data_IF_059964826384
#
_entry.id   IF_059964826384
#
_cell.length_a   1.000
_cell.length_b   1.000
_cell.length_c   1.000
_cell.angle_alpha   90.00
_cell.angle_beta   90.00
_cell.angle_gamma   90.00
#
_symmetry.space_group_name_H-M   'P 1'
#
loop_
_entity.id
_entity.type
_entity.pdbx_description
1 polymer ?
#
# COMPACT_ATOMS: atom_id res chain seq x y z
N UNK A 1 14.08 -68.26 35.50
CA UNK A 1 13.62 -66.64 35.05
C UNK A 1 13.32 -66.97 33.10
N UNK A 2 11.95 -67.43 32.81
CA UNK A 2 11.73 -68.37 31.78
C UNK A 2 12.15 -67.49 30.51
N UNK A 3 12.34 -67.89 29.46
CA UNK A 3 13.48 -67.36 28.42
C UNK A 3 12.03 -67.19 27.53
N UNK A 4 10.77 -67.19 27.34
CA UNK A 4 9.30 -66.66 27.05
C UNK A 4 9.01 -65.14 28.13
N UNK A 5 9.50 -65.21 29.05
CA UNK A 5 9.23 -63.87 29.98
C UNK A 5 10.51 -62.55 29.46
N UNK A 6 11.40 -63.47 29.09
CA UNK A 6 12.72 -62.58 28.70
C UNK A 6 12.54 -61.87 27.63
N UNK A 7 11.71 -62.68 26.38
CA UNK A 7 11.42 -61.96 25.64
C UNK A 7 10.05 -61.23 25.34
N UNK A 8 9.25 -61.51 26.11
CA UNK A 8 7.89 -61.12 26.03
C UNK A 8 8.54 -59.44 26.79
N UNK A 9 9.26 -59.26 27.46
CA UNK A 9 10.31 -57.72 27.94
C UNK A 9 10.76 -57.01 26.45
N UNK A 10 11.80 -58.00 26.04
CA UNK A 10 12.05 -57.20 24.62
C UNK A 10 11.36 -56.59 23.51
N UNK A 11 10.43 -57.72 23.54
CA UNK A 11 9.01 -57.13 22.40
C UNK A 11 8.09 -55.74 23.19
N UNK A 12 8.49 -55.46 24.52
CA UNK A 12 7.37 -54.40 25.14
C UNK A 12 8.53 -53.24 25.17
N UNK A 13 9.75 -53.21 25.45
CA UNK A 13 10.43 -52.18 25.22
C UNK A 13 11.06 -51.61 23.87
N UNK A 14 10.57 -52.60 22.92
CA UNK A 14 10.73 -51.60 21.53
C UNK A 14 9.59 -50.79 20.85
N UNK A 15 8.20 -50.88 22.00
CA UNK A 15 7.08 -50.25 21.39
C UNK A 15 7.13 -49.09 21.89
N UNK A 16 7.65 -48.59 23.25
CA UNK A 16 8.49 -47.69 24.13
C UNK A 16 9.32 -46.36 23.13
N UNK A 17 9.91 -47.11 22.77
CA UNK A 17 10.95 -45.95 21.99
C UNK A 17 10.45 -45.41 21.02
N UNK A 18 9.13 -46.07 20.63
CA UNK A 18 8.98 -45.44 19.07
C UNK A 18 8.74 -44.17 19.02
N UNK A 19 9.65 -43.42 18.43
CA UNK A 19 9.68 -41.89 18.38
C UNK A 19 8.27 -41.55 18.03
N UNK A 20 7.52 -40.96 18.49
CA UNK A 20 6.63 -39.95 17.96
C UNK A 20 6.69 -38.66 17.23
N UNK A 21 7.43 -38.64 16.01
CA UNK A 21 7.63 -37.25 15.34
C UNK A 21 5.95 -36.65 15.00
N UNK A 22 6.16 -35.78 16.41
CA UNK A 22 5.07 -34.82 15.78
C UNK A 22 5.60 -33.28 15.08
N UNK A 23 4.90 -33.55 13.79
CA UNK A 23 4.75 -32.20 13.21
C UNK A 23 4.94 -30.88 14.41
N UNK A 24 5.18 -30.03 14.04
CA UNK A 24 5.18 -28.31 15.31
C UNK A 24 4.18 -28.14 14.09
N UNK A 25 3.17 -28.06 14.68
CA UNK A 25 1.95 -27.13 14.54
C UNK A 25 2.34 -25.39 14.31
N UNK A 26 3.19 -24.68 13.36
CA UNK A 26 3.41 -23.28 13.59
C UNK A 26 2.46 -22.72 13.84
N UNK A 27 1.08 -22.82 14.18
CA UNK A 27 -0.20 -21.78 14.12
C UNK A 27 -0.23 -21.05 15.60
N UNK A 28 0.42 -21.49 16.40
CA UNK A 28 -0.17 -20.83 18.01
C UNK A 28 0.76 -19.63 18.01
N UNK A 29 1.61 -19.14 18.05
CA UNK A 29 2.12 -17.82 17.72
C UNK A 29 2.98 -17.20 16.82
N UNK A 30 2.40 -17.39 15.65
CA UNK A 30 3.08 -16.61 14.06
C UNK A 30 1.85 -15.49 13.66
N UNK A 31 2.68 -14.61 14.44
CA UNK A 31 2.08 -13.44 13.61
C UNK A 31 2.45 -12.89 12.72
N UNK A 32 2.14 -12.77 11.62
CA UNK A 32 2.74 -12.64 10.31
C UNK A 32 2.85 -10.99 10.08
N UNK A 33 4.14 -10.49 10.12
CA UNK A 33 4.51 -9.29 9.78
C UNK A 33 3.50 -8.32 8.67
N UNK A 34 2.51 -7.42 8.59
CA UNK A 34 2.10 -6.63 7.83
C UNK A 34 3.22 -5.80 7.37
N UNK A 35 3.41 -6.55 6.06
CA UNK A 35 4.36 -5.65 5.34
C UNK A 35 3.46 -4.53 4.87
N UNK A 36 4.18 -3.42 5.85
CA UNK A 36 3.91 -2.08 5.45
C UNK A 36 4.76 -1.48 4.05
N UNK A 37 4.55 -1.20 3.21
CA UNK A 37 5.63 -0.66 2.18
C UNK A 37 6.25 0.82 2.92
N UNK A 38 7.14 0.73 2.97
CA UNK A 38 8.52 2.11 3.72
C UNK A 38 8.10 2.75 2.35
N UNK A 39 7.42 3.79 2.54
CA UNK A 39 7.72 4.84 0.64
C UNK A 39 9.01 4.84 0.93
N UNK A 40 9.74 4.71 0.05
CA UNK A 40 11.03 4.66 -0.09
C UNK A 40 11.44 6.54 -0.61
N UNK A 41 11.73 7.33 0.68
CA UNK A 41 12.39 8.43 0.00
C UNK A 41 13.03 8.63 -1.44
N UNK A 42 13.71 7.99 -1.68
CA UNK A 42 14.45 7.97 -3.13
C UNK A 42 13.48 8.26 -4.19
N UNK A 43 12.06 8.53 -4.00
CA UNK A 43 10.81 8.68 -4.86
C UNK A 43 10.30 10.34 -4.93
N UNK A 44 11.11 11.11 -3.54
CA UNK A 44 10.43 12.09 -3.50
C UNK A 44 11.14 13.25 -4.18
N UNK A 45 9.94 14.08 -4.91
CA UNK A 45 10.81 14.60 -5.77
C UNK A 45 11.13 16.48 -5.01
N UNK A 46 10.80 16.38 -3.88
CA UNK A 46 10.43 17.67 -3.33
C UNK A 46 11.44 18.51 -3.01
N UNK A 47 12.88 17.92 -3.49
CA UNK A 47 14.52 18.80 -4.17
C UNK A 47 14.14 19.92 -5.68
N UNK A 48 13.07 19.62 -6.24
CA UNK A 48 13.01 19.85 -7.32
C UNK A 48 11.77 20.74 -7.37
N UNK A 49 10.92 20.82 -6.34
CA UNK A 49 9.49 21.23 -5.93
C UNK A 49 9.57 22.36 -5.62
N UNK A 50 9.60 23.79 -6.03
CA UNK A 50 9.44 25.07 -5.94
C UNK A 50 8.48 25.51 -5.28
N UNK A 51 8.48 26.63 -4.06
CA UNK A 51 7.37 27.02 -3.26
C UNK A 51 6.14 27.92 -4.39
N UNK A 52 6.53 28.13 -5.43
CA UNK A 52 6.05 28.93 -6.41
C UNK A 52 4.96 27.98 -6.72
N UNK A 53 4.95 26.67 -6.83
CA UNK A 53 4.30 26.13 -7.38
C UNK A 53 3.02 25.64 -6.51
N UNK A 54 1.71 25.15 -6.92
CA UNK A 54 1.42 24.49 -5.82
C UNK A 54 1.57 24.07 -4.80
N UNK A 55 0.69 24.48 -3.30
CA UNK A 55 1.27 23.72 -2.10
C UNK A 55 0.36 22.80 -1.28
N UNK A 56 0.27 21.95 -1.36
CA UNK A 56 -0.89 20.81 -0.22
C UNK A 56 -1.04 21.34 1.40
N UNK A 57 0.14 22.32 1.57
CA UNK A 57 -0.60 23.04 3.32
C UNK A 57 -1.44 23.95 3.08
N UNK A 58 -1.70 24.66 1.80
CA UNK A 58 -2.21 25.75 1.67
C UNK A 58 -3.66 25.10 0.79
N UNK A 59 -2.91 24.32 -0.15
CA UNK A 59 -4.57 23.79 -0.14
C UNK A 59 -5.38 22.88 0.41
N UNK A 60 -4.72 22.26 1.41
CA UNK A 60 -5.61 21.66 2.68
C UNK A 60 -6.30 22.67 3.56
N UNK A 61 -6.41 23.52 3.55
CA UNK A 61 -7.31 24.34 4.11
C UNK A 61 -8.39 25.05 3.97
N UNK A 62 -8.80 24.56 2.33
CA UNK A 62 -10.33 24.62 1.85
C UNK A 62 -11.01 23.90 2.49
N UNK A 63 -12.50 24.00 2.40
CA UNK A 63 -13.24 22.87 2.82
C UNK A 63 -13.89 22.37 2.15
N UNK A 64 -13.69 20.88 2.03
CA UNK A 64 -14.05 19.79 1.29
C UNK A 64 -15.37 19.50 1.24
N UNK A 65 -15.80 18.42 -0.14
CA UNK A 65 -16.58 18.29 -0.29
C UNK A 65 -16.59 17.41 -0.74
N UNK A 66 -17.73 16.39 -0.29
CA UNK A 66 -17.58 14.57 -0.23
C UNK A 66 -18.69 14.23 -1.36
N UNK A 67 -18.29 13.37 -2.24
CA UNK A 67 -18.91 12.65 -3.08
C UNK A 67 -19.82 11.76 -3.07
N UNK A 68 -19.30 11.16 -2.09
CA UNK A 68 -20.10 9.83 -1.55
C UNK A 68 -19.40 8.43 -1.98
N UNK A 69 -18.39 8.35 -3.04
CA UNK A 69 -17.71 7.61 -3.57
C UNK A 69 -16.26 7.25 -2.96
N UNK A 70 -16.18 8.25 -1.87
CA UNK A 70 -14.41 8.52 -0.87
C UNK A 70 -13.60 8.89 -1.66
N UNK A 71 -14.35 9.84 -2.50
CA UNK A 71 -13.17 11.07 -3.22
C UNK A 71 -13.92 12.40 -2.56
N UNK A 72 -12.73 13.04 -1.35
CA UNK A 72 -13.19 14.45 -1.42
C UNK A 72 -11.75 15.14 -2.32
N UNK A 73 -13.26 16.61 -3.00
CA UNK A 73 -13.01 17.60 -3.68
C UNK A 73 -12.91 18.60 -3.14
N UNK A 74 -12.34 20.06 -3.58
CA UNK A 74 -12.63 21.76 -3.56
C UNK A 74 -12.76 22.00 -4.76
N UNK A 75 -13.25 22.94 -5.34
CA UNK A 75 -12.86 23.59 -6.50
C UNK A 75 -12.32 25.02 -6.14
N UNK A 76 -10.95 25.28 -6.80
CA UNK A 76 -10.09 26.20 -6.37
C UNK A 76 -10.37 27.71 -7.28
N UNK A 77 -10.93 26.73 -8.32
CA UNK A 77 -11.25 28.15 -9.59
C UNK A 77 -12.35 27.06 -10.43
N UNK A 78 -13.36 27.58 -10.28
CA UNK A 78 -14.57 27.00 -11.45
C UNK A 78 -14.46 27.49 -13.09
N UNK A 79 -14.43 26.75 -13.50
CA UNK A 79 -14.45 26.79 -15.19
C UNK A 79 -15.92 27.06 -15.67
N UNK A 80 -15.79 27.56 -16.63
CA UNK A 80 -16.83 28.00 -17.02
C UNK A 80 -17.64 27.59 -18.57
N UNK A 81 -16.35 26.37 -19.14
CA UNK A 81 -16.50 25.65 -20.13
C UNK A 81 -17.48 24.38 -20.44
N UNK A 82 -18.03 23.86 -21.16
CA UNK A 82 -18.24 22.14 -20.94
C UNK A 82 -17.70 21.49 -20.54
N UNK A 83 -18.06 20.17 -19.79
CA UNK A 83 -17.19 19.11 -18.98
C UNK A 83 -17.13 18.12 -20.14
N UNK A 84 -15.75 17.72 -20.84
CA UNK A 84 -15.52 16.95 -20.78
C UNK A 84 -16.39 15.35 -20.76
N UNK A 85 -16.44 14.93 -22.16
CA UNK A 85 -16.47 13.26 -22.27
C UNK A 85 -15.75 12.54 -22.53
N UNK A 86 -16.09 11.46 -22.39
CA UNK A 86 -15.44 10.23 -22.84
C UNK A 86 -14.38 10.07 -23.82
N UNK A 87 -14.65 10.84 -24.79
CA UNK A 87 -14.00 10.80 -26.17
C UNK A 87 -12.63 12.15 -25.71
N UNK A 88 -12.71 12.58 -24.83
CA UNK A 88 -11.78 13.97 -24.76
C UNK A 88 -10.78 13.60 -24.63
N UNK A 89 -9.30 14.20 -24.82
CA UNK A 89 -7.94 14.65 -24.29
C UNK A 89 -8.18 15.53 -23.28
N UNK A 90 -8.23 15.34 -22.11
CA UNK A 90 -7.38 16.47 -21.13
C UNK A 90 -6.13 16.49 -20.55
N UNK A 91 -6.04 18.11 -20.74
CA UNK A 91 -4.55 18.22 -20.46
C UNK A 91 -4.63 18.57 -19.40
N UNK A 92 -3.62 18.76 -18.21
CA UNK A 92 -3.61 19.22 -16.89
C UNK A 92 -2.38 19.45 -16.43
N UNK A 93 -2.53 20.56 -16.10
CA UNK A 93 -0.89 20.63 -14.98
C UNK A 93 -1.18 19.88 -13.35
N UNK A 94 -0.71 19.44 -12.98
CA UNK A 94 -1.42 19.05 -11.33
C UNK A 94 0.30 18.76 -11.29
N UNK A 95 0.16 18.48 -9.56
CA UNK A 95 1.35 17.91 -8.71
C UNK A 95 0.33 16.97 -7.60
N UNK A 96 1.35 15.07 -7.90
CA UNK A 96 0.86 14.53 -6.51
C UNK A 96 1.56 14.12 -5.74
N UNK A 97 0.62 14.38 -4.31
CA UNK A 97 0.90 14.37 -3.19
C UNK A 97 0.91 12.63 -2.23
N UNK A 98 1.60 12.43 -1.54
CA UNK A 98 1.28 11.37 -0.09
C UNK A 98 0.95 12.51 0.86
N UNK A 99 0.20 11.80 2.00
CA UNK A 99 -0.30 12.80 3.21
C UNK A 99 0.99 13.09 3.91
N UNK A 100 2.31 12.68 3.82
CA UNK A 100 3.47 12.70 4.13
C UNK A 100 3.94 13.89 3.78
N UNK A 101 3.39 14.72 2.90
CA UNK A 101 3.96 15.85 1.83
C UNK A 101 4.82 15.57 0.99
N UNK A 102 5.30 14.11 0.80
CA UNK A 102 6.02 13.65 -0.53
C UNK A 102 5.43 13.83 -1.83
N UNK A 103 5.87 14.58 -2.57
CA UNK A 103 5.69 14.70 -4.59
C UNK A 103 6.58 13.72 -4.98
N UNK A 104 5.23 13.12 -5.18
CA UNK A 104 5.77 11.73 -5.93
C UNK A 104 5.61 11.76 -7.24
N UNK A 105 4.97 13.03 -7.92
CA UNK A 105 4.93 13.21 -9.68
C UNK A 105 4.09 14.69 -9.49
N UNK A 106 4.96 15.56 -10.47
CA UNK A 106 4.24 16.95 -10.75
C UNK A 106 4.62 17.09 -12.12
N UNK A 107 3.68 17.85 -13.09
CA UNK A 107 3.77 17.95 -14.20
C UNK A 107 4.58 19.53 -14.13
N UNK A 108 4.89 19.97 -12.80
CA UNK A 108 5.54 21.41 -12.98
C UNK A 108 7.20 21.25 -12.62
N UNK A 109 7.27 20.26 -12.31
CA UNK A 109 8.99 19.89 -12.08
C UNK A 109 9.30 19.27 -13.43
N UNK A 110 8.38 18.84 -14.15
CA UNK A 110 8.89 18.58 -15.91
C UNK A 110 8.81 19.46 -16.55
N UNK A 111 8.27 21.12 -15.99
CA UNK A 111 7.78 22.25 -16.75
C UNK A 111 6.98 21.81 -18.31
N UNK A 112 5.81 20.90 -17.98
CA UNK A 112 5.32 20.64 -19.41
C UNK A 112 3.78 19.74 -18.98
N UNK A 113 2.87 20.40 -19.62
CA UNK A 113 1.19 19.71 -19.56
C UNK A 113 1.69 18.34 -19.21
N UNK A 114 0.96 17.37 -18.96
CA UNK A 114 0.69 16.41 -18.94
C UNK A 114 -0.91 16.12 -20.12
N UNK A 115 -0.73 14.85 -20.70
CA UNK A 115 -2.04 14.57 -21.79
C UNK A 115 -2.74 13.33 -21.24
N UNK A 116 -3.84 13.44 -20.97
CA UNK A 116 -4.81 11.88 -20.84
C UNK A 116 -6.33 11.52 -21.10
N UNK A 117 -6.27 10.73 -21.40
CA UNK A 117 -7.97 10.19 -21.70
C UNK A 117 -9.00 10.05 -21.10
N UNK A 118 -9.69 11.40 -20.94
CA UNK A 118 -11.26 11.10 -19.68
C UNK A 118 -11.51 9.43 -19.88
N UNK A 119 -11.66 9.62 -18.59
CA UNK A 119 -12.37 7.74 -18.46
C UNK A 119 -13.87 8.81 -17.75
N UNK A 120 -14.18 9.42 -17.43
CA UNK A 120 -15.43 9.28 -16.52
C UNK A 120 -15.57 9.21 -14.91
#
# INVERSE_FOLDING_TARGET
>A
MNKKIKVFFLLAFFIIFGCRGGGADPSSNASIPIIEPTPSNMYCQNQYYVESYPQIEELSLNELISDGSGIDYFILEEGDSEKPDINYLVTARYTGWLENGCVFDSSYTRNSSSFFHYQG
#
